data_IF_003084863074
#
_entry.id   IF_003084863074
#
_cell.length_a   1.000
_cell.length_b   1.000
_cell.length_c   1.000
_cell.angle_alpha   90.00
_cell.angle_beta   90.00
_cell.angle_gamma   90.00
#
_symmetry.space_group_name_H-M   'P 1'
#
loop_
_entity.id
_entity.type
_entity.pdbx_description
1 polymer ?
#
# COMPACT_ATOMS: atom_id res chain seq x y z
N UNK A 1 20.70 71.62 -6.64
CA UNK A 1 19.59 71.33 -6.03
C UNK A 1 19.14 69.36 -6.13
N UNK A 2 18.76 68.86 -4.91
CA UNK A 2 18.44 67.63 -4.89
C UNK A 2 19.57 66.46 -5.43
N UNK A 3 20.30 65.86 -4.50
CA UNK A 3 20.91 64.79 -3.94
C UNK A 3 19.90 63.91 -3.20
N UNK A 4 19.63 62.70 -3.56
CA UNK A 4 18.47 61.83 -3.66
C UNK A 4 19.02 60.55 -3.62
N UNK A 5 19.38 59.74 -2.31
CA UNK A 5 19.76 58.41 -2.31
C UNK A 5 19.45 56.81 -3.19
N UNK A 6 20.20 56.41 -3.63
CA UNK A 6 19.79 54.95 -4.28
C UNK A 6 19.21 53.78 -2.74
N UNK A 7 18.35 52.96 -3.11
CA UNK A 7 17.35 51.74 -1.87
C UNK A 7 18.86 50.53 -2.03
N UNK A 8 18.50 50.52 -1.01
CA UNK A 8 19.92 48.97 -0.50
C UNK A 8 19.31 47.88 -0.76
N UNK A 9 19.90 47.04 -1.19
CA UNK A 9 19.66 45.61 -2.01
C UNK A 9 18.67 44.91 -1.08
N UNK A 10 18.17 43.82 -1.22
CA UNK A 10 17.02 42.77 -0.55
C UNK A 10 18.55 41.72 0.13
N UNK A 11 18.19 41.51 1.19
CA UNK A 11 18.26 40.39 2.28
C UNK A 11 18.61 38.97 1.35
N UNK A 12 19.60 38.72 1.71
CA UNK A 12 19.91 37.13 1.89
C UNK A 12 18.88 36.40 2.82
N UNK A 13 18.51 35.39 2.51
CA UNK A 13 17.29 34.60 3.15
C UNK A 13 18.58 33.30 3.13
N UNK A 14 18.77 33.26 4.48
CA UNK A 14 19.93 32.55 5.04
C UNK A 14 18.48 30.86 4.81
N UNK A 15 19.17 30.15 4.00
CA UNK A 15 18.37 28.84 3.92
C UNK A 15 19.25 28.01 5.10
N UNK A 16 18.51 27.87 6.41
CA UNK A 16 19.05 26.99 6.98
C UNK A 16 18.48 24.84 6.53
N UNK A 17 19.88 24.62 6.30
CA UNK A 17 19.54 22.87 6.36
C UNK A 17 18.23 22.34 7.06
N UNK A 18 17.36 22.28 6.54
CA UNK A 18 16.02 21.25 7.36
C UNK A 18 16.65 19.61 7.60
N UNK A 19 18.12 19.43 8.80
CA UNK A 19 18.38 18.47 9.39
C UNK A 19 16.47 17.44 9.72
N UNK A 20 16.37 16.84 8.87
CA UNK A 20 15.71 15.73 8.79
C UNK A 20 16.24 14.72 10.16
N UNK A 21 15.23 13.75 11.14
CA UNK A 21 16.01 12.99 12.41
C UNK A 21 16.72 11.78 11.38
N UNK A 22 17.64 12.01 12.31
CA UNK A 22 18.34 10.12 11.24
C UNK A 22 16.83 9.31 11.66
N UNK A 23 16.93 8.64 10.07
CA UNK A 23 16.25 7.12 10.39
C UNK A 23 16.47 6.31 11.14
N UNK A 24 15.72 6.03 12.67
CA UNK A 24 15.59 5.11 13.31
C UNK A 24 15.70 3.56 13.00
N UNK A 25 16.68 2.84 13.25
CA UNK A 25 16.57 1.45 12.75
C UNK A 25 15.36 1.10 13.52
N UNK A 26 14.61 0.45 12.64
CA UNK A 26 13.23 -0.28 12.51
C UNK A 26 13.55 -1.90 13.87
N UNK A 27 13.14 -0.92 14.98
CA UNK A 27 12.88 -2.05 16.25
C UNK A 27 11.67 -2.92 15.28
N UNK A 28 11.65 -4.60 15.94
CA UNK A 28 11.28 -5.14 15.54
C UNK A 28 9.46 -4.99 15.05
N UNK A 29 9.39 -4.75 13.93
CA UNK A 29 8.11 -4.37 13.36
C UNK A 29 7.15 -5.76 13.53
N UNK A 30 7.54 -6.70 13.27
CA UNK A 30 7.34 -8.33 13.36
C UNK A 30 6.95 -8.56 14.05
N UNK A 31 7.26 -7.84 15.49
CA UNK A 31 6.67 -8.22 17.01
C UNK A 31 5.19 -8.36 16.88
N UNK A 32 4.46 -7.43 16.35
CA UNK A 32 3.13 -7.71 16.39
C UNK A 32 2.45 -7.87 14.87
N UNK A 33 1.25 -8.95 14.87
CA UNK A 33 0.86 -9.15 13.97
C UNK A 33 0.20 -8.25 13.12
N UNK A 34 0.56 -8.48 11.29
CA UNK A 34 0.29 -7.16 10.49
C UNK A 34 -1.81 -7.85 10.64
N UNK A 35 -2.41 -6.08 10.75
CA UNK A 35 -3.46 -5.72 10.77
C UNK A 35 -3.94 -5.10 9.42
N UNK A 36 -5.20 -5.04 8.94
CA UNK A 36 -5.87 -3.97 7.90
C UNK A 36 -5.85 -2.65 9.00
N UNK A 37 -5.55 -1.47 8.12
CA UNK A 37 -5.73 -0.18 8.38
C UNK A 37 -7.14 0.03 8.62
N UNK A 38 -7.74 0.43 9.99
CA UNK A 38 -8.77 0.47 10.43
C UNK A 38 -10.07 1.42 9.83
N UNK A 39 -9.19 2.80 9.40
CA UNK A 39 -10.27 4.03 8.97
C UNK A 39 -10.19 4.04 7.81
N UNK A 40 -9.05 3.80 6.70
CA UNK A 40 -8.56 3.78 5.48
C UNK A 40 -8.79 2.55 4.58
N UNK A 41 -9.91 2.64 4.31
CA UNK A 41 -10.59 1.43 3.35
C UNK A 41 -11.25 2.06 2.59
N UNK A 42 -11.80 1.30 1.16
CA UNK A 42 -12.80 1.40 0.61
C UNK A 42 -14.15 1.02 1.03
N UNK A 43 -15.38 2.10 0.17
CA UNK A 43 -16.52 2.00 0.77
C UNK A 43 -17.23 0.11 0.98
N UNK A 44 -16.92 -0.13 0.27
CA UNK A 44 -17.78 -1.75 0.25
C UNK A 44 -16.71 -2.40 1.05
N UNK A 45 -15.59 -2.07 2.13
CA UNK A 45 -14.76 -3.67 3.01
C UNK A 45 -15.83 -3.23 4.44
N UNK A 46 -16.14 -4.66 4.74
CA UNK A 46 -16.05 -4.90 5.95
C UNK A 46 -15.38 -5.28 6.53
N UNK A 47 -15.09 -5.34 7.48
CA UNK A 47 -13.68 -5.72 8.56
C UNK A 47 -14.11 -6.32 9.38
N UNK A 48 -13.37 -7.41 10.28
CA UNK A 48 -13.94 -8.01 11.30
C UNK A 48 -13.08 -6.96 12.62
N UNK A 49 -13.36 -7.46 13.89
CA UNK A 49 -13.03 -6.55 15.41
C UNK A 49 -11.42 -6.98 15.17
N UNK A 50 -10.55 -8.05 15.00
CA UNK A 50 -9.02 -8.45 14.84
C UNK A 50 -8.39 -7.49 13.67
N UNK A 51 -9.41 -6.69 12.81
CA UNK A 51 -8.81 -6.16 11.72
C UNK A 51 -7.92 -7.21 10.67
N UNK A 52 -8.17 -8.07 11.18
CA UNK A 52 -7.19 -9.16 10.59
C UNK A 52 -8.32 -9.72 8.86
N UNK A 53 -9.41 -9.68 9.33
CA UNK A 53 -10.25 -10.26 8.03
C UNK A 53 -11.01 -9.41 7.07
N UNK A 54 -11.09 -8.72 6.06
CA UNK A 54 -11.64 -7.84 5.43
C UNK A 54 -12.66 -9.07 4.25
N UNK A 55 -13.49 -8.51 4.05
CA UNK A 55 -15.08 -8.56 2.95
C UNK A 55 -15.79 -7.84 2.37
N UNK A 56 -15.58 -7.95 0.86
CA UNK A 56 -16.25 -6.81 0.11
C UNK A 56 -17.35 -7.15 0.35
N UNK A 57 -18.29 -6.24 0.24
CA UNK A 57 -19.66 -6.49 0.93
C UNK A 57 -21.01 -6.59 -0.52
N UNK A 58 -20.67 -5.63 -1.41
CA UNK A 58 -21.16 -5.63 -2.88
C UNK A 58 -20.08 -5.24 -3.77
N UNK A 59 -20.92 -5.39 -5.11
CA UNK A 59 -19.73 -4.67 -6.07
C UNK A 59 -18.79 -5.93 -6.75
N UNK A 60 -17.96 -4.98 -7.43
CA UNK A 60 -16.58 -5.58 -7.80
C UNK A 60 -15.32 -4.85 -7.44
N UNK A 61 -15.60 -3.83 -6.73
CA UNK A 61 -14.80 -2.66 -6.95
C UNK A 61 -14.99 -1.82 -5.36
N UNK A 62 -13.71 -0.12 -5.23
CA UNK A 62 -14.08 0.38 -3.85
C UNK A 62 -13.83 -0.76 -2.27
N UNK A 63 -12.70 -1.14 -2.84
CA UNK A 63 -12.77 -2.31 -1.89
C UNK A 63 -10.83 -2.18 -1.49
N UNK A 64 -10.05 -1.30 -1.84
CA UNK A 64 -8.89 -1.05 -1.35
C UNK A 64 -8.60 -0.93 0.22
N UNK A 65 -7.27 -1.92 0.48
CA UNK A 65 -7.04 -1.74 1.93
C UNK A 65 -5.70 -1.46 1.85
N UNK A 66 -5.00 -0.94 2.97
CA UNK A 66 -3.73 -0.68 3.41
C UNK A 66 -3.44 -1.74 4.75
N UNK A 67 -1.97 -1.80 5.07
CA UNK A 67 -1.41 -2.42 6.73
C UNK A 67 -1.97 -1.71 7.97
N UNK A 68 -1.76 -1.59 8.76
CA UNK A 68 -2.25 -0.83 10.00
C UNK A 68 -0.55 -0.02 9.99
N UNK A 69 0.41 -0.80 9.60
CA UNK A 69 2.29 -0.25 9.84
C UNK A 69 2.46 -0.21 8.62
N UNK A 70 3.90 0.53 8.86
CA UNK A 70 4.60 0.63 7.98
C UNK A 70 5.37 -1.61 7.40
N UNK A 71 4.86 -1.76 6.43
CA UNK A 71 6.17 -2.71 6.18
C UNK A 71 8.21 -2.89 6.02
N UNK A 72 8.69 -3.85 6.65
CA UNK A 72 10.02 -3.67 6.46
C UNK A 72 10.33 -4.25 4.97
N UNK A 73 11.88 -3.79 4.29
CA UNK A 73 12.13 -4.34 3.32
C UNK A 73 12.53 -6.14 3.83
N UNK A 74 11.77 -7.21 2.81
CA UNK A 74 11.95 -8.41 3.11
C UNK A 74 10.65 -8.82 4.17
N UNK A 75 10.31 -8.09 4.17
CA UNK A 75 8.88 -8.38 5.21
C UNK A 75 7.73 -9.21 4.27
N UNK A 76 7.74 -10.63 5.12
CA UNK A 76 6.38 -11.28 4.04
C UNK A 76 5.09 -10.80 4.38
N UNK A 77 4.32 -10.00 3.52
CA UNK A 77 2.51 -9.41 4.01
C UNK A 77 1.77 -10.93 3.46
N UNK A 78 1.57 -11.90 4.11
CA UNK A 78 0.79 -12.80 4.19
C UNK A 78 -0.55 -13.01 3.99
N UNK A 79 -1.28 -13.19 3.02
CA UNK A 79 -2.91 -13.09 2.88
C UNK A 79 -3.88 -14.46 2.21
N UNK A 80 -4.65 -14.64 2.94
CA UNK A 80 -5.41 -16.19 2.44
C UNK A 80 -6.30 -15.43 1.88
N UNK A 81 -6.74 -16.30 0.72
CA UNK A 81 -8.05 -16.13 0.07
C UNK A 81 -8.90 -16.48 0.87
N UNK A 82 -9.83 -15.83 1.35
CA UNK A 82 -10.94 -16.73 2.34
C UNK A 82 -12.66 -16.51 1.56
N UNK A 83 -12.91 -15.80 0.67
CA UNK A 83 -13.97 -16.13 -0.44
C UNK A 83 -13.60 -15.57 -1.63
N UNK A 84 -14.23 -16.26 -2.10
CA UNK A 84 -14.54 -16.13 -4.29
C UNK A 84 -15.52 -15.77 -4.27
N UNK A 85 -16.05 -14.92 -6.07
CA UNK A 85 -17.07 -14.84 -6.63
C UNK A 85 -16.97 -14.92 -7.73
N UNK A 86 -17.31 -15.95 -8.37
CA UNK A 86 -17.17 -16.37 -9.85
C UNK A 86 -17.80 -15.41 -10.41
N UNK A 87 -18.67 -14.17 -10.61
CA UNK A 87 -19.64 -13.64 -11.49
C UNK A 87 -18.92 -12.36 -11.25
N UNK A 88 -17.72 -12.39 -11.48
CA UNK A 88 -16.99 -11.21 -11.78
C UNK A 88 -15.83 -11.83 -12.38
N UNK A 89 -14.81 -10.67 -13.51
CA UNK A 89 -13.77 -10.77 -13.85
C UNK A 89 -12.61 -10.34 -13.02
N UNK A 90 -11.40 -10.01 -13.23
CA UNK A 90 -10.52 -9.74 -12.93
C UNK A 90 -10.22 -9.93 -11.17
N UNK A 91 -8.69 -10.08 -10.56
CA UNK A 91 -8.36 -10.86 -9.75
C UNK A 91 -7.71 -9.89 -8.43
N UNK A 92 -7.41 -9.91 -7.27
CA UNK A 92 -6.77 -9.37 -6.40
C UNK A 92 -5.49 -8.12 -6.61
N UNK A 93 -5.74 -6.87 -6.88
CA UNK A 93 -4.33 -6.78 -6.56
C UNK A 93 -3.49 -5.59 -5.59
N UNK A 94 -1.93 -6.61 -5.72
CA UNK A 94 -1.64 -6.00 -4.39
C UNK A 94 0.16 -4.76 -4.75
N UNK A 95 0.62 -4.51 -3.60
CA UNK A 95 1.66 -3.53 -3.36
C UNK A 95 2.02 -2.89 -1.93
N UNK A 96 2.15 -1.61 -2.91
CA UNK A 96 2.85 -0.77 -1.88
C UNK A 96 2.42 0.26 -2.10
N UNK A 97 2.71 0.96 -0.88
CA UNK A 97 2.29 2.99 -1.25
C UNK A 97 3.55 3.59 0.03
N UNK A 98 3.92 4.45 -0.62
CA UNK A 98 4.52 5.56 0.69
C UNK A 98 4.08 7.04 1.20
N UNK A 99 2.60 6.30 0.86
CA UNK A 99 1.32 7.36 1.83
C UNK A 99 1.43 6.99 2.85
N UNK A 100 1.33 7.54 3.87
CA UNK A 100 0.88 7.01 5.22
C UNK A 100 -0.61 6.69 5.16
N UNK A 101 -1.25 5.57 5.36
CA UNK A 101 -2.91 5.68 5.24
C UNK A 101 -3.41 6.18 6.59
N UNK A 102 -2.83 6.42 7.38
CA UNK A 102 -4.01 7.46 8.58
C UNK A 102 -3.54 9.27 7.92
N UNK A 103 -3.25 9.13 7.12
CA UNK A 103 -3.06 11.15 6.36
C UNK A 103 -4.32 10.67 5.20
N UNK A 104 -4.64 9.69 4.85
CA UNK A 104 -5.56 9.18 4.00
C UNK A 104 -7.07 9.51 3.70
N UNK A 105 -7.84 10.44 3.51
CA UNK A 105 -9.04 10.37 3.82
C UNK A 105 -9.56 9.32 2.88
N UNK A 106 -10.78 8.45 3.81
CA UNK A 106 -11.40 6.84 3.07
C UNK A 106 -12.06 7.82 1.82
N UNK A 107 -12.86 9.27 1.63
CA UNK A 107 -13.60 9.35 0.84
C UNK A 107 -13.23 9.61 -0.39
N UNK A 108 -11.48 10.02 -0.42
CA UNK A 108 -10.82 10.24 -1.49
C UNK A 108 -10.13 8.86 -2.23
N UNK A 109 -10.69 7.73 -1.41
CA UNK A 109 -10.15 6.31 -2.67
C UNK A 109 -11.36 5.96 -3.15
N UNK A 110 -10.27 5.96 -4.66
CA UNK A 110 -10.43 5.93 -5.76
C UNK A 110 -11.24 4.40 -5.97
N UNK A 111 -12.33 4.14 -7.17
CA UNK A 111 -12.73 2.65 -7.43
C UNK A 111 -11.81 1.58 -7.43
N UNK A 112 -10.57 1.81 -7.96
CA UNK A 112 -9.74 0.72 -8.08
C UNK A 112 -7.98 1.15 -7.65
N UNK A 113 -7.14 0.26 -7.03
CA UNK A 113 -5.78 0.33 -7.23
C UNK A 113 -5.26 0.46 -8.43
N UNK A 114 -5.35 0.16 -9.77
CA UNK A 114 -4.93 -0.08 -10.90
C UNK A 114 -6.15 0.28 -12.12
N UNK A 115 -6.15 1.59 -12.45
CA UNK A 115 -5.06 2.40 -12.64
C UNK A 115 -5.15 3.50 -11.53
N UNK A 116 -6.30 3.65 -11.23
CA UNK A 116 -6.45 4.92 -10.38
C UNK A 116 -5.55 5.51 -9.06
N UNK A 117 -4.65 4.43 -8.78
CA UNK A 117 -3.75 4.87 -6.98
C UNK A 117 -2.75 5.16 -8.00
N UNK A 118 -2.41 3.79 -8.96
CA UNK A 118 -0.89 3.64 -9.57
C UNK A 118 -0.55 4.62 -10.49
N UNK A 119 -1.96 5.61 -11.05
CA UNK A 119 -1.13 6.68 -11.90
C UNK A 119 -1.19 8.02 -11.08
N UNK A 120 -0.85 8.22 -9.45
CA UNK A 120 -0.69 8.96 -8.45
C UNK A 120 1.34 8.70 -7.97
N UNK A 121 1.39 9.43 -8.02
CA UNK A 121 2.58 9.61 -6.88
C UNK A 121 2.85 8.94 -5.83
N UNK A 122 3.71 7.97 -5.33
CA UNK A 122 3.92 6.95 -3.75
C UNK A 122 2.58 5.80 -4.17
N UNK A 123 2.44 5.32 -5.10
CA UNK A 123 1.81 4.05 -5.22
C UNK A 123 1.71 3.26 -6.23
N UNK A 124 2.39 1.91 -5.70
CA UNK A 124 2.94 0.84 -6.76
C UNK A 124 1.55 -0.26 -6.49
N UNK A 125 1.25 -0.77 -7.66
CA UNK A 125 0.36 -2.60 -7.31
C UNK A 125 0.00 -2.90 -8.85
N UNK A 126 -0.26 -4.21 -8.84
CA UNK A 126 -0.42 -4.94 -9.82
C UNK A 126 -1.45 -5.84 -9.93
N UNK A 127 -1.99 -6.41 -10.99
CA UNK A 127 -3.12 -7.44 -10.57
C UNK A 127 -2.65 -9.13 -10.20
N UNK A 128 -3.03 -9.83 -9.72
CA UNK A 128 -2.35 -10.93 -10.10
C UNK A 128 -3.21 -12.14 -11.44
N UNK A 129 -2.51 -12.92 -11.59
CA UNK A 129 -3.51 -13.73 -12.63
C UNK A 129 -4.78 -13.94 -11.48
N UNK A 130 -5.68 -14.55 -12.84
CA UNK A 130 -7.13 -15.13 -12.08
C UNK A 130 -6.94 -16.49 -11.31
N UNK A 131 -6.19 -17.37 -12.33
CA UNK A 131 -5.90 -18.44 -12.31
C UNK A 131 -5.29 -18.82 -10.43
N UNK A 132 -4.30 -18.07 -10.22
CA UNK A 132 -3.97 -17.79 -8.46
C UNK A 132 -5.08 -17.27 -7.60
N UNK A 133 -6.11 -16.41 -7.58
CA UNK A 133 -6.98 -15.95 -6.56
C UNK A 133 -8.39 -17.16 -6.41
N UNK A 134 -7.94 -18.44 -6.02
CA UNK A 134 -8.48 -19.75 -5.64
C UNK A 134 -8.67 -19.48 -4.00
N UNK A 135 -10.14 -19.68 -3.28
CA UNK A 135 -10.10 -19.75 -2.14
C UNK A 135 -9.02 -20.61 -1.65
N UNK A 136 -8.98 -20.26 -0.11
CA UNK A 136 -7.70 -21.30 0.43
C UNK A 136 -6.23 -20.62 0.55
N UNK A 137 -6.06 -20.28 -1.27
CA UNK A 137 -4.76 -19.82 -1.47
C UNK A 137 -4.18 -18.92 -0.56
N UNK A 138 -3.02 -19.24 -0.18
CA UNK A 138 -1.99 -18.02 0.31
C UNK A 138 -1.06 -17.16 -0.40
N UNK A 139 -1.20 -16.12 -0.64
CA UNK A 139 -0.22 -15.34 -1.30
C UNK A 139 0.67 -14.52 -0.04
N UNK A 140 1.83 -14.90 -0.21
CA UNK A 140 2.96 -13.98 0.22
C UNK A 140 3.46 -13.31 -0.71
N UNK A 141 3.77 -11.55 -0.41
CA UNK A 141 4.41 -10.87 -1.14
C UNK A 141 5.27 -9.56 -0.38
N UNK A 142 6.14 -9.29 -1.13
CA UNK A 142 7.43 -8.90 -0.48
C UNK A 142 8.41 -7.43 -1.29
N UNK A 143 8.97 -6.36 -0.57
CA UNK A 143 9.37 -6.17 -1.47
C UNK A 143 11.11 -6.09 -1.25
N UNK A 144 12.11 -6.15 -1.80
CA UNK A 144 13.92 -6.07 -2.12
C UNK A 144 14.27 -4.91 -1.68
N UNK A 145 15.18 -4.66 -1.37
CA UNK A 145 15.77 -3.68 -1.01
C UNK A 145 16.65 -2.99 -2.37
N UNK A 146 15.92 -3.52 -4.05
CA UNK A 146 16.20 -2.36 -4.83
C UNK A 146 14.90 -2.32 -5.64
N UNK A 147 13.75 -2.56 -4.82
CA UNK A 147 12.55 -2.27 -4.91
C UNK A 147 11.76 -2.93 -6.11
N UNK A 148 12.47 -4.38 -6.16
CA UNK A 148 11.61 -5.28 -6.75
C UNK A 148 10.48 -6.04 -5.80
N UNK A 149 9.51 -6.34 -6.21
CA UNK A 149 8.55 -6.99 -5.38
C UNK A 149 7.97 -8.66 -6.05
N UNK A 150 7.95 -9.25 -5.31
CA UNK A 150 8.51 -10.50 -5.53
C UNK A 150 6.58 -11.04 -5.07
N UNK A 151 6.11 -12.40 -5.73
CA UNK A 151 5.20 -13.17 -4.51
C UNK A 151 5.25 -14.33 -5.07
N UNK A 152 4.60 -15.58 -4.01
CA UNK A 152 4.38 -16.30 -3.83
C UNK A 152 3.12 -17.31 -3.70
N UNK A 153 2.61 -17.96 -3.98
CA UNK A 153 1.43 -19.03 -4.21
C UNK A 153 2.13 -20.08 -3.06
N UNK A 154 1.02 -20.72 -2.21
CA UNK A 154 1.37 -21.59 -1.14
C UNK A 154 3.32 -21.56 -0.77
N UNK A 155 3.63 -22.84 -1.17
CA UNK A 155 4.83 -22.78 -0.85
C UNK A 155 5.79 -23.18 -2.12
N UNK A 156 5.47 -22.18 -3.25
CA UNK A 156 5.78 -22.26 -4.53
C UNK A 156 6.79 -21.28 -4.47
N UNK A 157 7.76 -21.48 -5.71
CA UNK A 157 8.73 -20.57 -5.52
C UNK A 157 8.27 -19.02 -6.22
N UNK A 158 9.32 -18.36 -5.36
CA UNK A 158 9.16 -16.69 -5.15
C UNK A 158 8.91 -16.17 -6.88
N UNK A 159 8.13 -15.73 -7.32
CA UNK A 159 8.03 -15.32 -8.31
C UNK A 159 8.39 -13.27 -8.62
N UNK A 160 9.05 -13.40 -9.73
CA UNK A 160 9.16 -11.43 -9.53
C UNK A 160 7.29 -10.85 -9.96
N UNK A 161 7.07 -10.24 -9.39
CA UNK A 161 5.89 -9.48 -9.94
C UNK A 161 6.05 -8.33 -10.64
N UNK A 162 7.03 -7.23 -10.08
CA UNK A 162 7.42 -6.06 -10.82
C UNK A 162 8.13 -5.05 -9.78
N UNK A 163 8.69 -4.50 -10.73
CA UNK A 163 9.75 -3.23 -10.19
C UNK A 163 10.21 -1.55 -9.47
N UNK A 164 10.95 -0.82 -9.12
CA UNK A 164 10.69 0.47 -9.33
C UNK A 164 9.85 0.85 -8.13
N UNK A 165 9.47 0.32 -6.64
CA UNK A 165 8.88 0.82 -5.60
C UNK A 165 9.85 1.55 -5.12
N UNK A 166 9.73 2.77 -4.48
CA UNK A 166 11.15 3.41 -3.65
C UNK A 166 10.63 3.17 -2.32
N UNK A 167 11.75 2.14 -2.21
CA UNK A 167 12.19 1.73 -0.16
C UNK A 167 13.33 2.64 0.65
N UNK A 168 13.08 4.11 0.25
CA UNK A 168 14.09 4.67 0.95
C UNK A 168 12.76 5.66 2.03
N UNK A 169 11.84 4.92 2.02
CA UNK A 169 10.83 5.82 2.47
C UNK A 169 9.91 4.78 3.51
N UNK A 170 9.11 4.58 4.09
CA UNK A 170 8.29 3.70 4.82
C UNK A 170 7.20 3.25 4.25
N UNK A 171 7.04 1.74 3.86
CA UNK A 171 6.03 1.11 2.97
C UNK A 171 4.97 1.24 3.63
N UNK A 172 3.70 1.07 3.15
CA UNK A 172 2.48 0.41 3.62
C UNK A 172 2.19 -0.93 2.75
N UNK A 173 1.12 -1.85 3.05
CA UNK A 173 1.04 -2.94 2.03
C UNK A 173 -0.26 -2.46 1.42
N UNK A 174 -0.66 -2.35 0.24
CA UNK A 174 -1.92 -2.02 -0.31
C UNK A 174 -2.55 -3.37 -1.09
N UNK A 175 -3.39 -3.48 -0.86
CA UNK A 175 -4.75 -4.78 -0.90
C UNK A 175 -5.49 -4.19 -1.67
N UNK A 176 -6.49 -4.26 -3.27
CA UNK A 176 -7.63 -4.07 -3.58
C UNK A 176 -7.96 -5.29 -3.77
N UNK A 177 -9.09 -5.95 -2.69
CA UNK A 177 -9.98 -6.66 -2.79
C UNK A 177 -10.99 -6.96 -4.28
N UNK A 178 -10.48 -7.31 -5.50
CA UNK A 178 -10.85 -6.81 -6.36
C UNK A 178 -11.67 -8.04 -7.30
N UNK A 179 -12.93 -7.75 -8.42
CA UNK A 179 -13.35 -8.72 -9.18
C UNK A 179 -14.25 -10.18 -8.46
N UNK A 180 -12.73 -11.24 -8.85
CA UNK A 180 -13.27 -12.61 -8.05
C UNK A 180 -13.22 -12.60 -6.59
N UNK A 181 -11.94 -11.94 -6.35
CA UNK A 181 -11.66 -12.09 -4.43
C UNK A 181 -12.96 -11.20 -3.90
N UNK A 182 -13.40 -11.93 -2.88
CA UNK A 182 -14.54 -11.17 -2.47
C UNK A 182 -14.05 -11.35 -0.67
N UNK A 183 -13.50 -11.83 -0.45
CA UNK A 183 -12.38 -12.20 1.43
C UNK A 183 -11.34 -12.20 1.15
N UNK A 184 -10.34 -12.09 2.20
CA UNK A 184 -8.91 -11.99 2.59
C UNK A 184 -8.59 -11.82 3.74
N UNK A 185 -7.55 -12.37 4.75
CA UNK A 185 -7.34 -12.71 5.48
C UNK A 185 -5.41 -12.46 5.61
N UNK A 186 -5.05 -11.80 6.56
CA UNK A 186 -3.96 -11.22 7.06
C UNK A 186 -3.72 -12.53 8.35
N UNK A 187 -2.21 -13.38 7.76
CA UNK A 187 -1.66 -13.98 8.40
C UNK A 187 -0.06 -13.84 9.12
#
# INVERSE_FOLDING_TARGET
SLNGPFPAAPHRFHHKPKRYPPIQPCGNLSSFPLQFHPSTKGSQIIMDLSQRTVKRQASFCNAITFSNRPIAVYEQVRLKITKKQCCWSGALRLGFTSKDPSRINPDNLPKYACPDLVSQSGFWAKALPEELSNEGNVISFWVDKKGRVFYRINNSNPMLFFSGVHVAEPLWALIDVYGLTRGVQLL
#
